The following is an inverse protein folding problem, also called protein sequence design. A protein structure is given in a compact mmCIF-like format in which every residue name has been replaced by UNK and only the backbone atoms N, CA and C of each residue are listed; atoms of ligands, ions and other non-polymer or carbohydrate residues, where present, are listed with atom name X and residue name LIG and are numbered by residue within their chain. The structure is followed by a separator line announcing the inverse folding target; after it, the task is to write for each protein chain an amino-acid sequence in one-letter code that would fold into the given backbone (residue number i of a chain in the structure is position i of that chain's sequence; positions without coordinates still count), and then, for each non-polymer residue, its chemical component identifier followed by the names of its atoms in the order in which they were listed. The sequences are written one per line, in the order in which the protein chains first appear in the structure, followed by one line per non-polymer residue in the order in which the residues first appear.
data_IF_196297505676
#
_entry.id   IF_196297505676
#
_cell.length_a   1.000
_cell.length_b   1.000
_cell.length_c   1.000
_cell.angle_alpha   90.00
_cell.angle_beta   90.00
_cell.angle_gamma   90.00
#
_symmetry.space_group_name_H-M   'P 1'
#
loop_
_entity.id
_entity.type
_entity.pdbx_description
1 polymer ?
#
# COMPACT_ATOMS: atom_id res chain seq x y z
N UNK A 1 34.15 7.75 -24.60
CA UNK A 1 32.57 7.38 -24.48
C UNK A 1 32.48 8.78 -23.51
N UNK A 2 31.03 9.70 -24.33
CA UNK A 2 30.55 11.26 -24.23
C UNK A 2 30.02 10.63 -22.69
N UNK A 3 30.20 11.93 -21.88
CA UNK A 3 29.23 11.84 -20.03
C UNK A 3 27.79 11.48 -20.55
N UNK A 4 27.49 12.41 -21.55
CA UNK A 4 25.96 11.99 -21.85
C UNK A 4 25.57 10.82 -22.11
N UNK A 5 26.49 10.20 -22.50
CA UNK A 5 26.06 8.50 -23.19
C UNK A 5 26.10 7.80 -21.89
N UNK A 6 26.82 8.04 -20.65
CA UNK A 6 27.18 7.29 -19.79
C UNK A 6 25.70 7.83 -19.27
N UNK A 7 25.63 9.08 -18.99
CA UNK A 7 24.35 9.17 -18.17
C UNK A 7 22.94 8.82 -18.50
N UNK A 8 23.23 8.81 -19.69
CA UNK A 8 21.74 8.17 -20.43
C UNK A 8 21.76 6.88 -20.17
N UNK A 9 22.58 6.12 -20.41
CA UNK A 9 22.44 4.29 -19.66
C UNK A 9 22.45 3.99 -18.45
N UNK A 10 23.13 4.70 -17.44
CA UNK A 10 22.75 5.01 -16.10
C UNK A 10 21.45 5.30 -15.76
N UNK A 11 20.90 6.19 -16.31
CA UNK A 11 19.42 6.73 -16.34
C UNK A 11 17.97 5.46 -16.97
N UNK A 12 18.44 4.62 -17.89
CA UNK A 12 17.63 4.03 -18.56
C UNK A 12 18.15 2.51 -17.14
N UNK A 13 19.24 2.13 -17.15
CA UNK A 13 19.43 1.00 -16.12
C UNK A 13 18.34 1.62 -15.19
N UNK A 14 18.62 2.57 -14.11
CA UNK A 14 17.80 2.74 -13.43
C UNK A 14 16.48 2.44 -13.28
N UNK A 15 15.90 2.77 -14.29
CA UNK A 15 14.21 2.45 -14.62
C UNK A 15 14.40 0.94 -14.59
N UNK A 16 15.30 0.32 -14.68
CA UNK A 16 15.46 -1.84 -14.56
C UNK A 16 15.34 -1.76 -13.57
N UNK A 17 15.93 -1.53 -12.32
CA UNK A 17 15.88 -1.45 -10.95
C UNK A 17 14.81 -1.47 -10.27
N UNK A 18 14.03 -2.81 -9.70
CA UNK A 18 13.03 -2.57 -8.52
C UNK A 18 13.45 -2.05 -7.22
N UNK A 19 12.43 -0.76 -6.70
CA UNK A 19 13.14 -0.19 -5.34
C UNK A 19 12.31 -1.08 -4.02
N UNK A 20 12.96 -0.70 -3.06
CA UNK A 20 12.28 -1.10 -1.73
C UNK A 20 11.38 0.36 -1.30
N UNK A 21 9.96 0.03 -0.99
CA UNK A 21 8.91 1.06 -0.25
C UNK A 21 9.32 0.95 1.37
N UNK A 22 8.96 -0.44 1.59
CA UNK A 22 9.28 -0.88 3.12
C UNK A 22 9.74 -2.15 3.21
N UNK A 23 10.43 -2.20 4.40
CA UNK A 23 10.97 -3.35 4.31
C UNK A 23 10.15 -4.54 3.98
N UNK A 24 9.25 -4.56 3.81
CA UNK A 24 8.00 -6.09 3.29
C UNK A 24 7.66 -5.60 1.43
N UNK A 25 7.46 -4.57 1.46
CA UNK A 25 7.03 -4.13 0.31
C UNK A 25 8.53 -3.72 -0.97
N UNK A 26 8.50 -4.32 -2.47
CA UNK A 26 9.14 -3.78 -3.13
C UNK A 26 8.27 -3.47 -4.23
N UNK A 27 8.62 -2.49 -5.40
CA UNK A 27 7.73 -2.11 -6.16
C UNK A 27 9.09 -1.71 -7.44
N UNK A 28 8.73 -2.03 -8.83
CA UNK A 28 9.12 -2.29 -10.06
C UNK A 28 8.67 -2.28 -11.55
N UNK A 29 9.24 -2.24 -12.26
CA UNK A 29 8.36 -2.16 -13.75
C UNK A 29 8.32 -4.09 -13.91
N UNK A 30 7.58 -4.24 -15.01
CA UNK A 30 6.96 -5.78 -15.16
C UNK A 30 8.81 -6.70 -15.27
N UNK A 31 9.55 -6.06 -15.76
CA UNK A 31 10.92 -6.56 -16.06
C UNK A 31 11.45 -7.12 -15.11
N UNK A 32 10.96 -6.68 -13.68
CA UNK A 32 11.39 -7.33 -12.11
C UNK A 32 10.87 -8.72 -12.12
N UNK A 33 10.33 -9.43 -13.06
CA UNK A 33 9.80 -10.71 -12.73
C UNK A 33 10.28 -11.71 -13.46
N UNK A 34 11.27 -11.09 -14.78
CA UNK A 34 12.47 -12.02 -14.96
C UNK A 34 13.87 -12.18 -13.96
N UNK A 35 13.93 -10.92 -13.13
CA UNK A 35 15.09 -10.97 -12.29
C UNK A 35 14.64 -12.03 -11.09
N UNK A 36 15.18 -13.21 -11.21
CA UNK A 36 15.44 -14.29 -9.95
C UNK A 36 15.92 -14.03 -8.73
N UNK A 37 17.12 -13.59 -8.93
CA UNK A 37 18.62 -13.41 -8.29
C UNK A 37 17.06 -12.04 -7.16
N UNK A 38 17.13 -11.36 -7.30
CA UNK A 38 16.32 -10.46 -6.69
C UNK A 38 15.30 -10.80 -6.23
N UNK A 39 14.40 -11.40 -6.55
CA UNK A 39 13.04 -12.12 -6.62
C UNK A 39 13.53 -13.11 -4.66
N UNK A 40 14.24 -14.16 -5.24
CA UNK A 40 15.15 -14.94 -4.14
C UNK A 40 16.20 -14.60 -2.89
N UNK A 41 16.25 -13.39 -3.02
CA UNK A 41 17.54 -12.64 -2.45
C UNK A 41 16.77 -11.81 -1.14
N UNK A 42 15.53 -11.73 -2.13
CA UNK A 42 14.25 -10.60 -1.06
C UNK A 42 13.16 -11.01 -0.66
N UNK A 43 13.24 -12.94 -0.89
CA UNK A 43 11.82 -13.77 -0.37
C UNK A 43 10.40 -13.05 -0.60
N UNK A 44 10.29 -12.46 -1.66
CA UNK A 44 9.43 -12.26 -2.55
C UNK A 44 8.61 -13.27 -3.59
N UNK A 45 7.00 -13.40 -2.82
CA UNK A 45 6.14 -14.15 -2.67
C UNK A 45 5.03 -14.00 -3.15
N UNK A 46 4.48 -12.44 -3.07
CA UNK A 46 3.85 -12.09 -2.93
C UNK A 46 3.54 -10.91 -4.12
N UNK A 47 2.63 -11.13 -5.43
CA UNK A 47 2.97 -9.80 -6.74
C UNK A 47 1.67 -9.59 -6.78
N UNK A 48 2.12 -8.07 -7.03
CA UNK A 48 0.69 -7.25 -7.31
C UNK A 48 0.70 -6.51 -8.61
N UNK A 49 0.05 -6.79 -9.94
CA UNK A 49 -0.11 -6.31 -10.46
C UNK A 49 -0.77 -4.62 -10.50
N UNK A 50 -0.13 -3.99 -11.49
CA UNK A 50 -1.57 -2.77 -11.16
C UNK A 50 -1.45 -2.28 -12.58
N UNK A 51 -2.72 -2.18 -13.37
CA UNK A 51 -2.92 -1.29 -14.49
C UNK A 51 -2.20 -2.01 -16.05
N UNK A 52 -2.01 -3.43 -15.10
CA UNK A 52 -1.73 -4.51 -16.44
C UNK A 52 -2.66 -5.48 -17.00
N UNK A 53 -3.27 -5.43 -18.30
CA UNK A 53 -4.75 -6.33 -18.59
C UNK A 53 -4.37 -7.99 -18.15
N UNK A 54 -5.29 -8.62 -17.31
CA UNK A 54 -5.43 -9.58 -17.24
C UNK A 54 -4.71 -10.38 -17.45
N UNK A 55 -4.92 -10.98 -19.29
CA UNK A 55 -5.07 -11.73 -19.88
C UNK A 55 -3.28 -11.53 -20.01
N UNK A 56 -2.73 -10.32 -20.28
CA UNK A 56 -1.09 -10.32 -19.88
C UNK A 56 -0.22 -10.69 -18.77
N UNK A 57 -0.94 -10.46 -17.59
CA UNK A 57 -0.44 -10.54 -16.24
C UNK A 57 -0.11 -12.44 -16.56
N UNK A 58 -1.43 -12.81 -17.01
CA UNK A 58 -1.53 -14.59 -16.89
C UNK A 58 -0.51 -15.31 -17.85
N UNK A 59 -0.41 -14.40 -19.28
CA UNK A 59 0.57 -15.14 -20.03
C UNK A 59 2.07 -15.08 -19.27
N UNK A 60 2.56 -13.57 -18.08
CA UNK A 60 3.90 -13.70 -17.78
C UNK A 60 4.40 -14.27 -16.25
N UNK A 61 2.43 -15.12 -15.98
CA UNK A 61 2.75 -16.00 -14.68
C UNK A 61 3.01 -17.26 -15.35
N UNK A 62 2.73 -17.66 -16.00
CA UNK A 62 2.00 -18.86 -16.50
C UNK A 62 3.53 -20.28 -16.01
N UNK A 63 4.54 -19.53 -16.29
CA UNK A 63 6.04 -20.54 -16.05
C UNK A 63 6.96 -20.06 -14.85
N UNK A 64 5.23 -19.51 -13.88
CA UNK A 64 5.78 -19.33 -12.32
C UNK A 64 5.64 -20.16 -11.31
N UNK A 65 6.83 -20.36 -10.42
CA UNK A 65 6.01 -21.77 -9.83
C UNK A 65 4.92 -21.82 -8.74
N UNK A 66 3.41 -22.11 -9.07
CA UNK A 66 2.54 -21.96 -8.66
C UNK A 66 2.64 -21.81 -7.09
N UNK A 67 3.00 -23.07 -6.32
CA UNK A 67 3.23 -23.61 -5.15
C UNK A 67 3.96 -22.62 -4.12
N UNK A 68 4.60 -21.29 -4.23
CA UNK A 68 5.25 -20.76 -3.77
C UNK A 68 5.24 -19.34 -4.33
N UNK A 69 4.03 -18.90 -5.09
CA UNK A 69 4.06 -17.27 -5.36
C UNK A 69 2.39 -17.55 -5.82
N UNK A 70 1.82 -16.30 -4.87
CA UNK A 70 0.42 -15.71 -4.79
C UNK A 70 0.44 -14.40 -6.05
N UNK A 71 0.09 -14.44 -7.20
CA UNK A 71 -0.44 -13.37 -7.95
C UNK A 71 -1.68 -12.33 -7.73
N UNK A 72 -1.66 -11.40 -7.50
CA UNK A 72 -3.16 -10.49 -7.43
C UNK A 72 -3.32 -9.25 -8.71
N UNK A 73 -4.38 -9.07 -9.40
CA UNK A 73 -3.70 -8.20 -10.34
C UNK A 73 -5.26 -7.07 -10.56
N UNK A 74 -4.76 -5.87 -10.17
CA UNK A 74 -5.56 -5.09 -10.94
C UNK A 74 -6.01 -4.39 -11.77
N UNK A 75 -7.18 -4.45 -12.43
CA UNK A 75 -7.64 -4.64 -13.59
C UNK A 75 -9.31 -4.10 -13.92
N UNK A 76 -9.13 -2.48 -13.89
CA UNK A 76 -10.62 -2.06 -13.62
C UNK A 76 -11.18 -2.31 -14.86
N UNK A 77 -10.19 -2.81 -16.04
CA UNK A 77 -11.35 -2.82 -17.79
C UNK A 77 -11.58 -4.24 -17.77
N UNK A 78 -11.01 -5.60 -16.99
CA UNK A 78 -11.17 -6.93 -17.09
C UNK A 78 -12.92 -6.98 -16.67
N UNK A 79 -13.24 -8.10 -17.50
CA UNK A 79 -14.68 -8.38 -17.87
C UNK A 79 -14.33 -10.08 -18.29
N UNK A 80 -15.22 -10.53 -17.55
CA UNK A 80 -15.08 -11.99 -17.79
C UNK A 80 -16.20 -12.70 -19.87
N UNK A 81 -16.96 -11.26 -19.70
CA UNK A 81 -17.45 -11.50 -21.23
C UNK A 81 -16.94 -10.69 -22.58
N UNK A 82 -15.86 -10.41 -22.04
CA UNK A 82 -15.19 -9.95 -23.23
C UNK A 82 -14.28 -11.12 -24.10
N UNK A 83 -14.50 -11.13 -25.40
CA UNK A 83 -14.36 -12.11 -26.31
C UNK A 83 -13.19 -12.50 -26.32
N UNK A 84 -12.57 -13.30 -25.53
CA UNK A 84 -10.86 -14.15 -25.84
C UNK A 84 -11.64 -14.98 -27.06
N UNK A 85 -10.19 -15.41 -27.58
CA UNK A 85 -9.57 -16.70 -28.37
C UNK A 85 -9.51 -17.96 -27.13
N UNK A 86 -10.28 -19.02 -27.60
CA UNK A 86 -10.35 -20.03 -26.33
C UNK A 86 -8.95 -20.55 -25.65
N UNK A 87 -7.58 -20.49 -26.59
CA UNK A 87 -6.47 -20.53 -25.58
C UNK A 87 -6.52 -19.60 -24.68
N UNK A 88 -7.00 -18.25 -24.67
CA UNK A 88 -6.71 -17.15 -23.99
C UNK A 88 -7.66 -17.12 -22.88
N UNK A 89 -9.28 -17.87 -22.96
CA UNK A 89 -9.49 -17.93 -21.81
C UNK A 89 -9.70 -19.41 -20.96
N UNK A 90 -8.71 -19.85 -21.64
CA UNK A 90 -8.34 -21.02 -20.59
C UNK A 90 -7.63 -20.67 -20.07
N UNK A 91 -6.27 -20.32 -20.26
CA UNK A 91 -5.13 -19.16 -19.73
C UNK A 91 -5.55 -18.23 -18.58
N UNK A 92 -6.36 -17.92 -18.81
CA UNK A 92 -7.34 -16.62 -18.02
C UNK A 92 -8.07 -17.35 -16.76
N UNK A 93 -9.02 -18.46 -17.00
CA UNK A 93 -9.53 -19.12 -16.23
C UNK A 93 -8.69 -19.84 -15.21
N UNK A 94 -7.50 -20.48 -15.79
CA UNK A 94 -6.48 -21.58 -14.89
C UNK A 94 -5.38 -20.22 -14.41
N UNK A 95 -5.32 -19.50 -14.17
CA UNK A 95 -4.79 -18.32 -13.48
C UNK A 95 -5.82 -17.97 -12.64
N UNK A 96 -7.18 -17.66 -12.85
CA UNK A 96 -7.76 -16.66 -11.90
C UNK A 96 -8.27 -17.94 -10.64
N UNK A 97 -8.73 -19.41 -11.39
CA UNK A 97 -8.72 -20.40 -10.49
C UNK A 97 -7.87 -20.90 -9.02
N UNK A 98 -6.81 -20.64 -9.82
CA UNK A 98 -5.20 -20.68 -8.95
C UNK A 98 -4.93 -20.24 -8.05
N UNK A 99 -4.58 -18.92 -8.46
CA UNK A 99 -4.33 -17.81 -7.49
C UNK A 99 -5.44 -17.23 -6.33
N UNK A 100 -6.88 -17.35 -7.22
CA UNK A 100 -8.49 -17.26 -5.83
C UNK A 100 -7.72 -18.27 -5.12
N UNK A 101 -8.01 -19.35 -5.62
CA UNK A 101 -7.84 -20.79 -4.54
C UNK A 101 -7.27 -20.30 -3.36
N UNK A 102 -5.60 -19.77 -3.75
CA UNK A 102 -4.58 -19.45 -3.02
C UNK A 102 -4.73 -17.95 -2.04
N UNK A 103 -5.29 -17.30 -2.60
CA UNK A 103 -5.84 -16.35 -1.91
C UNK A 103 -6.99 -16.33 -1.00
N UNK A 104 -8.00 -17.10 -1.11
CA UNK A 104 -9.33 -17.34 -0.18
C UNK A 104 -8.73 -18.26 0.67
N UNK A 105 -7.27 -19.14 0.70
CA UNK A 105 -6.85 -20.32 1.71
C UNK A 105 -5.83 -19.09 2.55
N UNK A 106 -5.57 -17.95 2.13
CA UNK A 106 -4.54 -17.54 2.40
C UNK A 106 -5.67 -16.32 3.72
N UNK A 107 -6.40 -15.68 3.11
CA UNK A 107 -7.38 -14.97 3.89
C UNK A 107 -8.33 -15.52 5.07
N UNK A 108 -8.62 -16.82 4.78
CA UNK A 108 -9.58 -17.70 6.01
C UNK A 108 -8.53 -17.82 6.72
N UNK A 109 -7.06 -18.69 6.78
CA UNK A 109 -6.17 -18.93 7.78
C UNK A 109 -5.96 -17.34 8.54
N UNK A 110 -6.13 -16.10 7.92
CA UNK A 110 -5.32 -14.95 8.50
C UNK A 110 -7.07 -14.20 9.27
N UNK A 111 -8.14 -14.92 9.01
CA UNK A 111 -9.46 -14.64 9.57
C UNK A 111 -9.77 -15.57 10.33
N UNK A 112 -9.46 -16.61 10.52
CA UNK A 112 -9.17 -17.46 11.91
C UNK A 112 -8.36 -17.64 12.87
N UNK A 113 -7.16 -16.75 12.63
CA UNK A 113 -6.33 -16.68 13.42
C UNK A 113 -6.23 -15.37 14.16
N UNK A 114 -7.02 -14.35 13.70
CA UNK A 114 -7.74 -12.82 14.03
C UNK A 114 -8.76 -13.37 15.05
N UNK A 115 -9.86 -14.14 14.74
CA UNK A 115 -10.97 -14.62 15.65
C UNK A 115 -10.69 -15.50 16.47
N UNK A 116 -9.74 -16.22 16.45
CA UNK A 116 -9.09 -16.72 17.52
C UNK A 116 -8.47 -16.24 18.53
N UNK A 117 -7.59 -15.17 18.35
CA UNK A 117 -6.90 -14.01 19.24
C UNK A 117 -5.25 -14.74 19.76
N UNK A 118 -5.03 -15.80 18.31
CA UNK A 118 -4.04 -16.36 18.13
C UNK A 118 -2.63 -15.55 17.66
N UNK A 119 -2.63 -13.97 17.99
CA UNK A 119 -1.37 -13.57 17.43
C UNK A 119 -0.22 -12.98 18.08
N UNK A 120 -0.20 -13.81 19.52
CA UNK A 120 0.94 -13.62 19.83
C UNK A 120 1.83 -14.81 20.52
N UNK A 121 2.02 -16.06 20.39
CA UNK A 121 3.03 -17.44 20.67
C UNK A 121 3.99 -17.75 20.05
N UNK A 122 3.90 -16.92 18.58
CA UNK A 122 5.43 -17.03 17.24
C UNK A 122 6.20 -16.15 17.16
N UNK A 123 5.72 -14.60 17.77
CA UNK A 123 6.19 -13.16 17.72
C UNK A 123 6.54 -12.74 19.35
N UNK A 124 8.11 -12.51 19.44
CA UNK A 124 8.61 -12.61 20.63
C UNK A 124 8.78 -10.48 21.32
N UNK A 125 7.63 -10.00 20.13
CA UNK A 125 6.89 -8.74 20.85
C UNK A 125 5.44 -8.52 20.20
N UNK A 126 4.47 -8.25 21.28
CA UNK A 126 3.40 -8.21 20.80
C UNK A 126 3.32 -6.71 19.79
N UNK A 127 2.42 -6.95 18.50
CA UNK A 127 1.89 -6.02 17.89
C UNK A 127 0.52 -5.76 17.76
N UNK A 128 0.60 -5.22 18.67
CA UNK A 128 -1.19 -4.59 18.99
C UNK A 128 -1.79 -3.94 17.98
N UNK A 129 -1.26 -3.23 16.47
CA UNK A 129 -2.20 -2.06 15.90
C UNK A 129 -1.95 -3.05 14.18
N UNK A 130 -1.90 -4.16 13.98
CA UNK A 130 -2.40 -4.57 12.58
C UNK A 130 -3.52 -4.95 12.36
N UNK A 131 -4.41 -5.27 13.41
CA UNK A 131 -5.49 -5.93 13.00
C UNK A 131 -6.41 -4.96 12.99
N UNK A 132 -6.35 -3.64 13.68
CA UNK A 132 -7.30 -2.49 13.13
C UNK A 132 -7.23 -1.68 11.76
N UNK A 133 -6.14 -2.55 10.78
CA UNK A 133 -5.89 -1.67 9.48
C UNK A 133 -6.48 -2.08 8.72
N UNK A 134 -7.62 -3.06 8.81
CA UNK A 134 -8.31 -3.84 7.51
C UNK A 134 -9.89 -2.76 7.52
N UNK A 135 -9.65 -2.97 6.47
CA UNK A 135 -11.04 -2.05 5.98
C UNK A 135 -11.82 -2.75 5.61
N UNK A 136 -11.81 -3.84 5.21
CA UNK A 136 -12.72 -5.26 4.75
C UNK A 136 -12.44 -6.25 5.52
N UNK A 137 -13.34 -7.07 6.00
CA UNK A 137 -13.12 -8.75 6.38
C UNK A 137 -12.13 -9.02 5.30
N UNK A 138 -11.43 -10.00 6.01
CA UNK A 138 -9.98 -11.03 4.99
C UNK A 138 -11.07 -11.42 4.03
N UNK A 139 -12.14 -12.50 4.83
CA UNK A 139 -13.27 -13.18 4.21
C UNK A 139 -13.49 -12.86 2.58
N UNK A 140 -13.79 -11.28 1.95
CA UNK A 140 -13.59 -10.59 1.01
C UNK A 140 -12.91 -10.58 -0.08
N UNK A 141 -11.50 -11.19 0.28
CA UNK A 141 -10.79 -11.60 -0.47
C UNK A 141 -10.68 -12.56 -1.24
N UNK A 142 -11.50 -13.12 -2.11
CA UNK A 142 -11.82 -14.80 -2.76
C UNK A 142 -11.31 -14.30 -3.97
N UNK A 143 -11.00 -13.77 -4.49
CA UNK A 143 -10.35 -13.40 -6.09
C UNK A 143 -8.98 -13.02 -6.32
N UNK A 144 -8.34 -13.32 -7.20
CA UNK A 144 -6.92 -12.69 -7.32
C UNK A 144 -7.24 -11.39 -8.79
N UNK A 145 -8.51 -11.55 -8.90
CA UNK A 145 -8.55 -9.88 -10.24
C UNK A 145 -9.55 -9.44 -9.55
N UNK A 146 -8.96 -7.86 -9.13
CA UNK A 146 -9.22 -6.85 -8.56
C UNK A 146 -10.03 -5.69 -9.26
N UNK A 147 -11.37 -5.86 -9.73
CA UNK A 147 -11.72 -4.50 -10.39
C UNK A 147 -12.07 -2.87 -10.19
N UNK A 148 -12.02 -3.17 -9.21
CA UNK A 148 -12.56 -2.12 -7.94
C UNK A 148 -12.01 -1.09 -8.61
N UNK A 149 -12.94 0.18 -8.36
CA UNK A 149 -12.09 1.19 -8.76
C UNK A 149 -12.39 2.60 -7.39
N UNK A 150 -11.94 3.73 -7.59
CA UNK A 150 -12.30 4.56 -6.56
C UNK A 150 -11.37 4.59 -5.02
N UNK A 151 -12.27 4.61 -4.20
CA UNK A 151 -11.83 4.44 -2.92
C UNK A 151 -11.56 2.99 -2.49
N UNK A 152 -12.67 2.52 -3.22
CA UNK A 152 -12.58 1.09 -2.81
C UNK A 152 -11.34 0.13 -3.29
N UNK A 153 -10.51 0.38 -4.60
CA UNK A 153 -8.91 0.17 -4.89
C UNK A 153 -8.10 -0.18 -3.81
N UNK A 154 -7.76 1.48 -3.10
CA UNK A 154 -7.09 1.66 -2.01
C UNK A 154 -7.25 0.70 -0.99
N UNK A 155 -8.61 0.82 -0.61
CA UNK A 155 -8.46 -0.27 0.26
C UNK A 155 -8.40 -1.55 0.36
N UNK A 156 -8.84 -2.17 -0.80
CA UNK A 156 -8.26 -3.50 -1.41
C UNK A 156 -7.38 -3.91 -1.06
N UNK A 157 -6.57 -2.56 -1.94
CA UNK A 157 -5.27 -2.84 -2.07
C UNK A 157 -4.11 -2.70 -0.55
N UNK A 158 -4.46 -1.91 0.37
CA UNK A 158 -3.86 -1.74 1.55
C UNK A 158 -4.67 -3.00 2.37
N UNK A 159 -5.72 -3.91 2.36
CA UNK A 159 -5.86 -4.43 3.33
C UNK A 159 -4.94 -6.17 2.72
N UNK A 160 -5.09 -6.27 1.22
CA UNK A 160 -3.91 -7.35 0.77
C UNK A 160 -2.71 -7.32 1.08
N UNK A 161 -2.27 -5.79 1.21
CA UNK A 161 -0.72 -5.53 1.33
C UNK A 161 -0.39 -5.63 3.04
N UNK A 162 -1.99 -5.62 3.83
CA UNK A 162 -1.52 -6.04 5.13
C UNK A 162 -2.00 -7.76 5.64
N UNK A 163 -2.57 -8.64 4.72
CA UNK A 163 -3.00 -9.16 4.73
C UNK A 163 -1.58 -10.68 4.12
N UNK A 164 -0.30 -10.25 3.16
CA UNK A 164 0.23 -10.67 3.13
C UNK A 164 1.55 -10.36 3.92
N UNK A 165 1.49 -9.14 4.86
CA UNK A 165 2.81 -8.86 5.67
C UNK A 165 2.09 -9.50 6.96
N UNK A 166 0.31 -9.96 7.40
CA UNK A 166 0.48 -10.78 8.37
C UNK A 166 0.46 -12.50 8.10
N UNK A 167 0.17 -12.83 7.30
CA UNK A 167 1.25 -14.16 6.84
C UNK A 167 2.31 -14.52 7.07
N UNK A 168 2.79 -13.89 7.27
CA UNK A 168 4.56 -13.97 7.17
C UNK A 168 5.47 -14.58 6.33
N UNK A 169 4.95 -15.09 5.65
CA UNK A 169 5.23 -16.06 4.43
C UNK A 169 6.24 -15.46 3.44
N UNK A 170 6.53 -14.16 3.44
CA UNK A 170 7.15 -13.37 1.98
C UNK A 170 6.68 -12.23 2.29
N UNK A 171 7.96 -11.53 1.34
CA UNK A 171 7.97 -10.08 1.05
C UNK A 171 6.73 -10.31 -0.65
N UNK A 172 6.45 -8.31 -0.40
CA UNK A 172 5.16 -8.34 -1.85
C UNK A 172 6.19 -7.26 -2.81
N UNK A 173 6.28 -7.77 -4.02
CA UNK A 173 6.36 -6.78 -5.32
C UNK A 173 5.70 -6.54 -5.72
N UNK A 174 5.43 -5.49 -5.42
CA UNK A 174 4.05 -4.49 -6.45
C UNK A 174 4.48 -3.79 -8.11
N UNK A 175 4.03 -4.41 -9.12
CA UNK A 175 4.80 -4.03 -10.80
C UNK A 175 3.67 -3.93 -11.43
N UNK A 176 4.10 -2.59 -12.31
CA UNK A 176 3.55 -2.49 -13.43
C UNK A 176 3.60 -2.42 -14.63
N UNK A 177 3.13 -2.18 -15.54
CA UNK A 177 3.90 -2.01 -17.03
C UNK A 177 5.89 -1.47 -17.20
N UNK A 178 5.48 -0.43 -16.83
CA UNK A 178 6.88 0.83 -16.80
C UNK A 178 7.31 1.05 -15.30
N UNK A 179 6.91 0.73 -14.39
CA UNK A 179 7.28 1.01 -12.58
C UNK A 179 7.19 2.50 -12.67
N UNK A 180 6.46 2.97 -13.21
CA UNK A 180 6.37 4.73 -13.58
C UNK A 180 4.91 5.36 -13.31
N UNK A 181 4.15 4.29 -13.33
CA UNK A 181 2.52 4.80 -13.59
C UNK A 181 1.98 5.12 -12.42
N UNK A 182 1.03 6.23 -13.03
CA UNK A 182 0.39 7.00 -12.22
C UNK A 182 -0.80 6.33 -11.14
N UNK A 183 -0.89 5.39 -11.50
CA UNK A 183 -1.89 4.05 -11.21
C UNK A 183 -1.09 3.71 -10.16
N UNK A 184 -0.07 3.01 -10.33
CA UNK A 184 1.25 2.21 -9.20
C UNK A 184 1.45 3.39 -8.27
N UNK A 185 2.12 4.62 -8.70
CA UNK A 185 2.42 5.85 -7.45
C UNK A 185 1.26 6.34 -7.06
N UNK A 186 0.55 6.33 -6.91
CA UNK A 186 -0.99 6.59 -6.20
C UNK A 186 -1.32 5.51 -4.70
N UNK A 187 -0.66 4.16 -5.23
CA UNK A 187 -1.74 3.10 -5.09
C UNK A 187 -0.11 2.83 -3.67
N UNK A 188 1.45 3.41 -3.88
CA UNK A 188 1.96 3.29 -2.89
C UNK A 188 2.13 4.30 -1.98
N UNK A 189 1.54 5.48 -2.54
CA UNK A 189 1.29 6.68 -1.78
C UNK A 189 -0.03 6.50 -0.74
N UNK A 190 -0.66 5.90 -0.93
CA UNK A 190 -1.55 5.51 -0.23
C UNK A 190 -1.51 4.58 0.88
N UNK A 191 -0.17 3.65 0.06
CA UNK A 191 0.44 2.62 1.66
C UNK A 191 1.46 3.34 2.45
N UNK A 192 1.62 4.49 2.04
CA UNK A 192 2.62 5.02 3.44
C UNK A 192 2.13 6.08 4.06
N UNK A 193 0.71 6.36 3.68
CA UNK A 193 -0.08 7.98 4.72
C UNK A 193 -0.57 6.67 5.34
N UNK A 194 -1.07 5.03 5.19
CA UNK A 194 -1.78 4.60 5.67
C UNK A 194 -1.10 3.54 7.33
N UNK A 195 0.48 3.43 6.35
CA UNK A 195 1.52 3.11 7.92
C UNK A 195 1.92 4.42 8.38
N UNK A 196 2.06 5.18 7.96
CA UNK A 196 2.76 6.61 8.73
C UNK A 196 1.62 7.80 9.14
N UNK A 197 0.58 8.01 10.03
CA UNK A 197 -0.64 8.97 9.81
C UNK A 197 -0.23 10.35 10.36
N UNK A 198 1.34 10.59 10.54
CA UNK A 198 1.98 11.45 10.61
C UNK A 198 2.52 12.60 9.04
N UNK A 199 2.38 11.37 7.84
CA UNK A 199 3.13 11.21 6.77
C UNK A 199 2.00 12.17 5.94
N UNK A 200 2.16 13.40 5.47
CA UNK A 200 0.90 13.93 3.87
C UNK A 200 1.40 13.08 3.07
N UNK A 201 0.15 13.41 2.20
CA UNK A 201 -0.15 12.67 0.62
C UNK A 201 1.35 13.40 -0.09
N UNK A 202 1.47 14.44 0.24
CA UNK A 202 2.76 15.43 -0.76
C UNK A 202 3.73 14.62 -0.33
N UNK A 203 4.14 14.64 1.03
CA UNK A 203 5.51 13.83 1.57
C UNK A 203 5.70 12.02 0.93
N UNK A 204 4.23 11.92 1.38
CA UNK A 204 4.12 10.42 0.63
C UNK A 204 4.40 9.94 -0.51
N UNK A 205 4.22 10.92 -1.50
CA UNK A 205 4.19 11.15 -3.31
C UNK A 205 5.99 11.12 -3.35
N UNK A 206 6.74 11.87 -2.44
CA UNK A 206 8.02 12.57 -2.43
C UNK A 206 9.00 11.43 -2.21
N UNK A 207 8.30 10.63 -1.44
CA UNK A 207 9.11 9.41 -1.05
C UNK A 207 9.24 8.47 -1.82
N UNK A 208 7.92 8.22 -2.64
CA UNK A 208 8.23 7.28 -3.63
C UNK A 208 8.97 7.99 -4.76
N UNK A 209 9.25 8.96 -5.29
CA UNK A 209 9.92 10.01 -6.32
C UNK A 209 11.10 9.69 -5.63
N UNK A 210 11.79 9.94 -4.73
CA UNK A 210 12.91 9.96 -4.24
C UNK A 210 13.62 8.46 -3.93
N UNK A 211 12.87 7.41 -4.12
CA UNK A 211 13.45 6.05 -4.38
C UNK A 211 13.25 6.02 -6.40
N UNK A 212 12.79 6.62 -7.18
CA UNK A 212 12.21 6.50 -8.38
C UNK A 212 12.23 7.50 -9.24
N UNK A 213 13.49 8.40 -9.51
CA UNK A 213 13.19 9.66 -9.67
C UNK A 213 13.07 10.35 -11.25
N UNK A 214 12.59 8.99 -11.74
CA UNK A 214 11.81 8.75 -13.22
C UNK A 214 10.76 8.83 -13.77
N UNK A 215 10.16 8.63 -12.33
CA UNK A 215 8.56 9.64 -12.10
C UNK A 215 8.21 10.81 -12.36
N UNK A 216 8.11 10.79 -13.91
CA UNK A 216 7.69 12.23 -13.96
C UNK A 216 7.01 13.24 -13.31
N UNK A 217 7.35 14.46 -12.94
CA UNK A 217 6.98 15.65 -12.13
C UNK A 217 5.27 15.10 -12.61
N UNK A 218 4.39 14.58 -11.82
CA UNK A 218 2.63 14.29 -12.04
C UNK A 218 2.43 16.34 -12.32
N UNK A 219 2.12 16.60 -12.94
CA UNK A 219 1.70 17.86 -12.78
C UNK A 219 0.76 18.41 -11.45
N UNK A 220 1.06 19.27 -10.78
CA UNK A 220 0.66 19.47 -9.88
C UNK A 220 -0.94 19.99 -9.99
N UNK A 221 -1.27 20.39 -11.35
CA UNK A 221 -2.57 20.84 -11.87
C UNK A 221 -3.83 19.50 -12.18
N UNK A 222 -2.84 18.13 -12.20
CA UNK A 222 -3.99 17.24 -12.89
C UNK A 222 -4.91 16.14 -11.60
N UNK A 223 -5.71 17.19 -10.43
CA UNK A 223 -6.73 17.10 -9.81
C UNK A 223 -6.27 16.01 -8.71
N UNK A 224 -4.82 15.88 -8.46
CA UNK A 224 -4.30 15.99 -6.71
C UNK A 224 -4.36 14.68 -6.46
N UNK A 225 -4.43 13.75 -7.12
CA UNK A 225 -4.33 11.80 -6.86
C UNK A 225 -4.91 11.12 -7.19
N UNK A 226 -5.80 11.19 -8.00
CA UNK A 226 -7.29 10.41 -8.38
C UNK A 226 -8.28 10.83 -6.76
N UNK A 227 -9.72 11.32 -7.76
CA UNK A 227 -10.31 11.91 -5.91
C UNK A 227 -10.77 10.58 -5.38
N UNK A 228 -10.87 8.89 -6.08
CA UNK A 228 -10.73 7.96 -5.18
C UNK A 228 -9.72 7.59 -3.70
N UNK A 229 -8.53 8.38 -4.11
CA UNK A 229 -7.45 8.07 -3.33
C UNK A 229 -7.86 9.27 -1.75
N UNK A 230 -8.53 10.60 -2.74
CA UNK A 230 -8.64 11.56 -1.64
C UNK A 230 -10.00 11.46 -0.57
N UNK A 231 -11.32 10.76 -1.41
CA UNK A 231 -12.08 10.11 -0.32
C UNK A 231 -12.08 8.47 0.08
N UNK A 232 -10.57 7.82 0.10
CA UNK A 232 -10.31 6.81 0.78
C UNK A 232 -9.42 7.55 1.93
N UNK A 233 -8.44 8.22 1.94
CA UNK A 233 -8.18 9.11 2.57
C UNK A 233 -8.89 9.73 3.97
N UNK A 234 -9.73 10.26 3.31
CA UNK A 234 -10.74 10.82 4.48
C UNK A 234 -11.55 10.15 5.00
N UNK A 235 -11.93 9.09 4.51
CA UNK A 235 -12.67 7.89 4.82
C UNK A 235 -12.44 6.97 6.13
N UNK A 236 -10.83 6.81 6.05
CA UNK A 236 -9.86 6.05 7.01
C UNK A 236 -9.57 6.89 8.08
N UNK A 237 -9.50 8.37 8.08
CA UNK A 237 -9.44 9.38 8.98
C UNK A 237 -10.47 9.72 9.86
N UNK A 238 -12.22 9.82 9.37
CA UNK A 238 -12.98 9.12 9.93
C UNK A 238 -13.27 8.15 10.94
N UNK A 239 -12.80 6.96 10.71
CA UNK A 239 -12.57 5.57 10.92
C UNK A 239 -11.57 5.71 12.28
N UNK A 240 -10.72 6.08 12.36
CA UNK A 240 -9.90 6.41 13.34
C UNK A 240 -10.00 7.62 13.97
N UNK A 241 -10.63 8.53 14.00
CA UNK A 241 -11.43 9.37 14.88
C UNK A 241 -12.64 9.24 15.48
N UNK A 242 -13.41 8.90 16.39
CA UNK A 242 -14.51 8.91 16.90
C UNK A 242 -15.11 9.95 17.57
N UNK A 243 -14.37 10.74 17.53
CA UNK A 243 -14.48 12.37 18.20
C UNK A 243 -14.90 12.81 17.16
N UNK A 244 -14.70 12.92 15.66
CA UNK A 244 -15.14 13.76 15.03
C UNK A 244 -16.88 13.04 14.34
N UNK A 245 -17.92 12.36 15.05
CA UNK A 245 -19.20 12.45 14.30
C UNK A 245 -19.95 13.32 15.21
N UNK A 246 -19.88 14.69 14.68
CA UNK A 246 -20.42 16.12 14.94
C UNK A 246 -21.37 16.32 13.57
N UNK A 247 -21.97 15.80 12.97
CA UNK A 247 -22.19 16.45 11.93
C UNK A 247 -22.98 15.71 10.31
N UNK A 248 -25.07 15.23 11.23
CA UNK A 248 -25.18 14.62 10.12
C UNK A 248 -25.00 13.67 9.02
N UNK A 249 -25.75 12.07 9.78
CA UNK A 249 -26.31 11.12 8.97
C UNK A 249 -27.11 11.43 7.82
N UNK A 250 -27.05 11.12 6.46
CA UNK A 250 -28.04 11.13 5.56
C UNK A 250 -28.79 9.84 6.59
N UNK A 251 -30.13 10.27 7.02
CA UNK A 251 -31.37 9.59 7.16
C UNK A 251 -31.41 8.89 6.13
N UNK A 252 -31.65 7.70 6.22
CA UNK A 252 -32.53 6.22 5.38
C UNK A 252 -33.54 6.61 5.00
N UNK A 253 -34.11 7.21 3.53
CA UNK A 253 -34.88 7.43 3.07
C UNK A 253 -35.91 6.22 2.63
N UNK A 254 -37.09 6.04 4.19
CA UNK A 254 -37.69 5.26 3.62
C UNK A 254 -39.76 5.60 4.26
N UNK A 255 -40.57 6.10 3.57
CA UNK A 255 -41.38 6.17 3.80
C UNK A 255 -42.30 7.12 4.30
N UNK A 256 -43.52 7.82 3.87
CA UNK A 256 -44.54 8.61 4.14
C UNK A 256 -45.54 7.96 5.69
N UNK A 257 -45.77 8.64 6.46
CA UNK A 257 -47.13 8.86 7.20
C UNK A 257 -47.72 9.20 8.55
N UNK A 258 -48.15 10.31 8.15
CA UNK A 258 -49.19 10.74 9.73
C UNK A 258 -48.74 11.28 10.95
N UNK A 259 -48.80 12.93 10.58
CA UNK A 259 -49.55 13.71 12.00
C UNK A 259 -48.98 13.81 13.18
N UNK A 260 -48.73 14.51 14.11
CA UNK A 260 -49.33 14.90 15.45
C UNK A 260 -48.29 15.99 16.12
N UNK A 261 -48.55 16.75 16.53
CA UNK A 261 -48.26 17.65 17.29
C UNK A 261 -47.44 17.06 18.57
N UNK A 262 -46.50 17.98 19.04
CA UNK A 262 -46.52 18.36 20.21
C UNK A 262 -44.78 19.79 20.35
N UNK A 263 -45.07 20.72 20.90
CA UNK A 263 -44.29 21.78 21.58
C UNK A 263 -43.40 21.40 22.23
N UNK A 264 -42.53 21.69 22.86
CA UNK A 264 -41.74 21.96 24.15
C UNK A 264 -40.75 23.50 23.76
N UNK A 265 -41.18 24.52 24.56
CA UNK A 265 -40.52 25.49 24.60
C UNK A 265 -40.01 25.59 25.92
N UNK A 266 -38.23 26.06 25.27
CA UNK A 266 -37.06 26.68 26.47
C UNK A 266 -36.60 27.94 25.60
N UNK A 267 -36.41 28.71 27.03
CA UNK A 267 -36.38 29.76 26.24
C UNK A 267 -34.91 30.65 27.28
N UNK A 268 -34.05 31.59 26.15
CA UNK A 268 -33.22 32.73 26.58
C UNK A 268 -32.33 31.80 27.37
N UNK A 269 -30.90 32.13 27.46
CA UNK A 269 -30.57 33.60 27.33
C UNK A 269 -28.29 34.03 26.40
N UNK A 270 -28.46 34.83 26.36
CA UNK A 270 -27.43 35.97 25.72
C UNK A 270 -25.68 35.20 26.42
N UNK A 271 -24.60 35.49 24.72
CA UNK A 271 -23.82 36.57 24.85
C UNK A 271 -22.74 37.03 25.96
N UNK A 272 -21.45 36.67 26.02
CA UNK A 272 -20.64 37.34 26.64
C UNK A 272 -19.46 37.44 25.51
N UNK A 273 -18.62 38.33 25.09
CA UNK A 273 -17.37 38.55 24.59
C UNK A 273 -16.14 38.61 25.81
N UNK A 274 -14.89 38.68 24.96
CA UNK A 274 -13.90 39.64 25.21
C UNK A 274 -12.75 39.12 24.71
N UNK A 275 -12.57 40.11 23.67
CA UNK A 275 -11.31 39.49 23.56
C UNK A 275 -9.91 40.15 24.60
N UNK A 276 -8.76 40.00 24.38
CA UNK A 276 -7.83 40.32 25.29
C UNK A 276 -6.57 40.32 24.28
N UNK A 277 -6.05 41.21 23.83
CA UNK A 277 -4.70 41.48 23.23
C UNK A 277 -4.02 41.47 24.95
N UNK A 278 -1.99 40.98 24.31
CA UNK A 278 -1.35 41.78 24.80
C UNK A 278 -0.33 41.20 24.38
N UNK A 279 0.79 42.23 24.40
CA UNK A 279 2.20 41.71 23.73
C UNK A 279 3.29 42.01 24.23
N UNK A 280 4.13 41.65 24.87
CA UNK A 280 5.97 42.07 25.06
C UNK A 280 6.59 40.89 24.64
N UNK A 281 7.51 41.73 23.88
CA UNK A 281 8.83 41.77 23.98
C UNK A 281 9.91 40.85 23.77
N UNK A 282 10.50 41.04 22.37
CA UNK A 282 11.94 40.69 22.17
C UNK A 282 13.22 40.62 23.39
N UNK A 283 13.78 39.37 23.36
CA UNK A 283 15.64 39.56 23.40
C UNK A 283 15.93 38.21 22.84
N UNK A 284 17.02 38.51 21.81
CA UNK A 284 17.99 37.91 21.12
C UNK A 284 19.63 37.96 21.74
N UNK A 285 20.60 37.09 21.02
CA UNK A 285 20.65 35.98 20.11
C UNK A 285 21.65 34.95 21.23
N UNK A 286 21.63 33.55 20.40
CA UNK A 286 22.67 32.95 21.05
C UNK A 286 23.09 31.94 19.95
N UNK A 287 24.08 32.13 19.49
CA UNK A 287 24.90 31.16 18.43
C UNK A 287 26.19 30.63 19.06
N UNK A 288 25.31 29.03 19.43
CA UNK A 288 26.84 28.02 19.59
C UNK A 288 26.65 27.07 18.45
N UNK A 289 27.83 27.22 17.41
CA UNK A 289 28.56 25.89 16.73
C UNK A 289 29.05 24.90 17.40
N UNK A 290 28.33 23.90 17.14
CA UNK A 290 29.78 22.60 17.70
C UNK A 290 29.47 21.35 16.67
N UNK A 291 30.38 21.56 15.77
CA UNK A 291 30.58 20.35 15.00
C UNK A 291 30.86 18.96 15.50
N UNK A 292 30.29 17.95 15.40
CA UNK A 292 30.51 16.36 15.99
C UNK A 292 30.51 15.51 14.64
N UNK A 293 31.72 15.14 14.36
CA UNK A 293 32.11 14.36 13.86
C UNK A 293 31.47 12.77 14.30
N UNK A 294 30.98 11.88 13.42
CA UNK A 294 30.79 10.72 13.80
C UNK A 294 32.35 9.90 13.36
N UNK A 295 32.44 9.17 15.25
CA UNK A 295 33.89 8.26 15.30
C UNK A 295 33.37 7.07 14.55
N UNK A 296 34.73 6.47 13.55
CA UNK A 296 34.66 5.75 12.93
C UNK A 296 34.71 4.46 14.19
N UNK A 297 33.94 3.17 14.17
CA UNK A 297 34.23 2.45 14.68
C UNK A 297 34.78 1.10 13.55
N UNK A 298 36.02 0.54 13.27
CA UNK A 298 36.79 -0.36 12.74
C UNK A 298 36.53 -1.45 13.86
N UNK A 299 35.84 -2.23 12.67
CA UNK A 299 36.34 -3.72 12.42
C UNK A 299 36.72 -4.63 13.82
N UNK A 300 36.19 -6.01 14.31
CA UNK A 300 36.51 -7.24 13.93
C UNK A 300 35.92 -7.91 13.12
N UNK A 301 36.59 -9.05 12.47
CA UNK A 301 36.69 -9.61 11.67
C UNK A 301 37.05 -11.60 12.12
N UNK A 302 35.88 -12.20 12.96
CA UNK A 302 36.31 -13.83 13.20
C UNK A 302 36.43 -14.34 12.20
N UNK A 303 37.28 -14.97 11.69
CA UNK A 303 37.77 -15.75 10.64
C UNK A 303 38.30 -17.19 11.12
N UNK A 304 37.37 -17.94 11.35
CA UNK A 304 37.82 -19.65 11.79
C UNK A 304 36.74 -20.49 11.47
N UNK A 305 36.75 -21.38 10.31
CA UNK A 305 37.53 -22.24 10.21
C UNK A 305 37.02 -23.82 9.53
N UNK A 306 37.45 -23.97 8.69
CA UNK A 306 37.10 -25.58 7.75
C UNK A 306 38.11 -26.18 8.72
N UNK A 307 37.07 -27.32 8.97
CA UNK A 307 37.40 -28.95 9.44
C UNK A 307 36.56 -29.61 8.30
N UNK A 308 37.46 -30.38 7.19
CA UNK A 308 36.86 -31.46 6.53
C UNK A 308 37.73 -32.68 6.55
N UNK A 309 36.77 -33.70 6.79
CA UNK A 309 37.29 -34.87 6.83
C UNK A 309 38.47 -35.80 7.65
N UNK A 310 38.34 -36.49 7.13
CA UNK A 310 37.59 -38.09 6.75
C UNK A 310 37.56 -38.74 8.30
N UNK A 311 36.85 -40.41 7.95
CA UNK A 311 36.17 -41.36 6.91
C UNK A 311 34.71 -41.88 7.31
#
# INVERSE_FOLDING_TARGET
MSFHHQFTLASARNQLIPQQLTNNVFFGPLNTLSQREFIQENCIRFFVAVGIPTKRVAQYCRDMPVQDCLVVNFDSEFSPQEPLSAPEAELVSQYSQLHSASLSQLAANIAGDIAAGCSADSRLTPQPELDQQLHNSPAHYTCNIVTSQGAQKFASFNDLLTIFKLSGSGNVLVFSSNGNDEDLVALLSSHIVMTNSSASLLEAFQHVKSLRPSIHQCQPDSVFWCQGLMEYLEGSRAYKNPFYDGGMSPASSLSAAGLSSSAFVTKRRNSWSSDWEEECSNVAPGTISASGTPKARKIAAVRAGNIVQPQ
#
